data_IF_166699319334
#
_entry.id   IF_166699319334
#
_cell.length_a   1.000
_cell.length_b   1.000
_cell.length_c   1.000
_cell.angle_alpha   90.00
_cell.angle_beta   90.00
_cell.angle_gamma   90.00
#
_symmetry.space_group_name_H-M   'P 1'
#
loop_
_entity.id
_entity.type
_entity.pdbx_description
1 polymer ?
#
# COMPACT_ATOMS: atom_id res chain seq x y z
N UNK A 1 2.76 -13.87 1.64
CA UNK A 1 3.93 -13.18 2.78
C UNK A 1 4.22 -11.66 2.58
N UNK A 2 4.41 -10.50 2.96
CA UNK A 2 4.48 -9.50 2.30
C UNK A 2 6.13 -8.83 2.04
N UNK A 3 6.27 -7.57 1.31
CA UNK A 3 7.82 -7.20 1.80
C UNK A 3 7.73 -5.86 1.87
N UNK A 4 8.36 -4.95 3.06
CA UNK A 4 7.98 -3.58 3.35
C UNK A 4 8.45 -2.69 1.93
N UNK A 5 7.48 -1.82 2.30
CA UNK A 5 7.38 -0.59 1.54
C UNK A 5 7.88 0.50 2.11
N UNK A 6 9.50 1.20 1.88
CA UNK A 6 10.01 2.15 2.39
C UNK A 6 9.68 3.69 1.49
N UNK A 7 9.75 4.68 2.62
CA UNK A 7 9.95 6.16 1.73
C UNK A 7 10.77 6.73 2.52
N UNK A 8 10.95 6.45 3.55
CA UNK A 8 12.31 7.05 4.45
C UNK A 8 13.19 6.12 4.99
N UNK A 9 14.15 6.60 5.17
CA UNK A 9 15.43 5.60 5.53
C UNK A 9 14.92 5.51 7.23
N UNK A 10 14.48 6.20 8.03
CA UNK A 10 13.94 5.40 9.69
C UNK A 10 12.97 4.20 9.65
N UNK A 11 11.87 4.70 8.99
CA UNK A 11 10.73 3.18 9.50
C UNK A 11 9.86 3.18 7.66
N UNK A 12 10.14 1.74 7.36
CA UNK A 12 8.36 1.71 6.62
C UNK A 12 7.65 2.24 6.82
N UNK A 13 6.59 2.82 5.67
CA UNK A 13 5.63 3.40 6.25
C UNK A 13 4.26 2.12 6.15
N UNK A 14 4.32 0.87 5.33
CA UNK A 14 3.19 0.01 5.48
C UNK A 14 3.95 -1.20 4.70
N UNK A 15 3.34 -2.48 4.59
CA UNK A 15 3.65 -3.49 3.74
C UNK A 15 2.60 -3.89 2.78
N UNK A 16 3.32 -4.44 1.53
CA UNK A 16 2.23 -4.84 0.91
C UNK A 16 2.35 -6.21 0.19
N UNK A 17 1.83 -6.46 -1.12
CA UNK A 17 2.35 -8.18 -1.23
C UNK A 17 2.94 -8.30 -2.28
N UNK A 18 4.00 -9.01 -1.91
CA UNK A 18 5.31 -8.61 -2.73
C UNK A 18 6.23 -9.97 -2.87
N UNK A 19 5.63 -11.18 -2.51
CA UNK A 19 5.96 -12.37 -2.83
C UNK A 19 4.87 -13.64 -3.22
N UNK A 20 5.58 -14.14 -4.21
CA UNK A 20 4.09 -15.00 -5.16
C UNK A 20 3.22 -14.35 -5.52
N UNK A 21 3.53 -12.79 -6.15
CA UNK A 21 2.78 -12.03 -7.00
C UNK A 21 2.48 -12.96 -8.06
N UNK A 22 1.19 -13.26 -8.62
CA UNK A 22 1.30 -13.07 -10.05
C UNK A 22 1.11 -12.34 -11.04
N UNK A 23 2.07 -11.68 -12.37
CA UNK A 23 2.36 -10.86 -12.86
C UNK A 23 2.16 -11.54 -14.41
N UNK A 24 1.58 -10.68 -15.14
CA UNK A 24 1.30 -11.17 -16.71
C UNK A 24 2.53 -11.80 -17.67
N UNK A 25 2.94 -12.07 -18.45
CA UNK A 25 3.88 -12.79 -19.09
C UNK A 25 3.57 -11.88 -20.99
N UNK A 26 4.90 -11.35 -21.58
CA UNK A 26 4.75 -10.89 -23.42
C UNK A 26 3.93 -11.95 -23.61
N UNK A 27 3.68 -13.72 -23.63
CA UNK A 27 2.95 -14.79 -24.32
C UNK A 27 1.64 -14.58 -24.03
N UNK A 28 1.42 -13.78 -23.10
CA UNK A 28 -0.20 -14.02 -22.52
C UNK A 28 -0.35 -14.74 -21.17
N UNK A 29 0.83 -15.54 -20.88
CA UNK A 29 0.88 -16.33 -19.78
C UNK A 29 0.66 -15.49 -18.35
N UNK A 30 0.98 -16.41 -17.24
CA UNK A 30 1.38 -15.90 -15.61
C UNK A 30 2.40 -16.39 -15.41
N UNK A 31 3.56 -15.69 -14.79
CA UNK A 31 4.44 -15.86 -13.75
C UNK A 31 4.43 -15.03 -12.51
N UNK A 32 4.96 -15.80 -11.63
CA UNK A 32 4.87 -15.92 -10.35
C UNK A 32 5.92 -15.56 -9.85
N UNK A 33 6.10 -13.89 -9.12
CA UNK A 33 7.45 -13.38 -8.72
C UNK A 33 7.38 -12.67 -7.48
N UNK A 34 8.70 -12.64 -6.96
CA UNK A 34 8.49 -11.99 -5.77
C UNK A 34 9.78 -10.88 -5.71
N UNK A 35 9.57 -10.05 -5.01
CA UNK A 35 10.49 -8.45 -4.47
C UNK A 35 9.60 -7.35 -4.61
N UNK A 36 10.48 -6.38 -3.68
CA UNK A 36 9.81 -5.10 -2.48
C UNK A 36 9.28 -4.58 -5.18
N UNK A 37 9.66 -4.66 -5.80
CA UNK A 37 9.47 -4.24 -7.13
C UNK A 37 8.41 -4.24 -7.03
N UNK A 38 7.62 -5.52 -6.65
CA UNK A 38 6.03 -5.93 -7.32
C UNK A 38 5.50 -5.61 -6.25
N UNK A 39 5.95 -5.01 -4.97
CA UNK A 39 5.00 -4.88 -4.33
C UNK A 39 4.61 -3.42 -4.24
N UNK A 40 5.57 -2.92 -4.96
CA UNK A 40 5.58 -1.29 -4.86
C UNK A 40 3.93 -1.11 -5.92
N UNK A 41 3.55 -1.50 -6.64
CA UNK A 41 2.37 -1.59 -7.88
C UNK A 41 1.73 -1.49 -6.84
N UNK A 42 1.45 -2.40 -5.93
CA UNK A 42 0.37 -2.54 -4.95
C UNK A 42 -0.37 -1.09 -4.04
N UNK A 43 0.61 -0.41 -3.81
CA UNK A 43 0.99 0.83 -3.12
C UNK A 43 0.42 2.13 -4.51
N UNK A 44 1.10 2.45 -5.39
CA UNK A 44 0.98 3.31 -6.07
C UNK A 44 -0.28 3.13 -6.72
N UNK A 45 -0.98 1.83 -6.99
CA UNK A 45 -2.20 1.73 -7.73
C UNK A 45 -3.45 2.14 -6.48
N UNK A 46 -2.94 1.87 -5.44
CA UNK A 46 -3.70 2.28 -3.89
C UNK A 46 -4.12 3.86 -4.09
N UNK A 47 -2.93 4.56 -4.23
CA UNK A 47 -2.77 5.83 -4.21
C UNK A 47 -3.58 6.37 -5.19
N UNK A 48 -3.22 5.82 -6.62
CA UNK A 48 -3.97 6.42 -7.77
C UNK A 48 -5.71 6.68 -7.68
N UNK A 49 -5.87 5.39 -7.15
CA UNK A 49 -7.23 4.62 -6.42
C UNK A 49 -8.09 5.85 -5.49
N UNK A 50 -7.14 6.39 -4.61
CA UNK A 50 -7.70 6.82 -2.96
C UNK A 50 -7.41 8.62 -4.29
N UNK A 51 -6.59 8.70 -4.83
CA UNK A 51 -6.19 10.47 -5.67
C UNK A 51 -7.98 10.71 -6.65
N UNK A 52 -8.40 9.28 -7.66
CA UNK A 52 -8.90 9.36 -7.91
C UNK A 52 -10.18 9.72 -7.26
N UNK A 53 -11.01 8.93 -6.29
CA UNK A 53 -11.79 9.29 -5.46
C UNK A 53 -11.54 10.55 -4.86
N UNK A 54 -10.75 11.28 -4.17
CA UNK A 54 -10.03 12.53 -3.82
C UNK A 54 -10.65 13.56 -4.68
N UNK A 55 -9.89 13.80 -5.41
CA UNK A 55 -9.79 14.64 -6.59
C UNK A 55 -10.30 14.85 -7.38
N UNK A 56 -10.55 13.49 -8.48
CA UNK A 56 -11.75 13.72 -9.24
C UNK A 56 -13.38 13.55 -8.89
N UNK A 57 -13.12 12.94 -7.85
CA UNK A 57 -14.53 13.09 -7.77
C UNK A 57 -14.93 14.46 -6.56
N UNK A 58 -13.98 14.84 -6.07
CA UNK A 58 -14.43 15.83 -5.72
C UNK A 58 -14.98 15.75 -3.50
N UNK A 59 -14.05 14.41 -3.27
CA UNK A 59 -14.34 14.03 -1.68
C UNK A 59 -13.73 14.75 -1.11
N UNK A 60 -12.29 14.89 -1.56
CA UNK A 60 -11.21 15.27 -1.04
C UNK A 60 -9.91 16.08 -1.77
N UNK A 61 -10.81 17.10 -2.85
CA UNK A 61 -9.69 17.79 -3.46
C UNK A 61 -8.00 18.27 -3.27
N UNK A 62 -8.22 18.03 -2.06
CA UNK A 62 -6.23 18.25 -1.95
C UNK A 62 -5.73 16.95 -1.39
N UNK A 63 -6.50 15.83 -1.91
CA UNK A 63 -5.81 14.60 -1.78
C UNK A 63 -4.55 14.47 -2.63
N UNK A 64 -3.44 14.22 -1.74
CA UNK A 64 -1.98 13.96 -2.07
C UNK A 64 -1.16 14.49 -1.52
N UNK A 65 0.05 13.68 -1.88
CA UNK A 65 1.27 13.71 -1.54
C UNK A 65 1.53 13.07 -0.10
N UNK A 66 1.39 13.63 1.02
CA UNK A 66 1.65 13.11 2.20
C UNK A 66 0.03 13.00 2.84
N UNK A 67 -0.65 13.71 2.54
CA UNK A 67 -2.12 13.39 3.00
C UNK A 67 -2.82 12.10 2.05
N UNK A 68 -2.51 11.36 1.24
CA UNK A 68 -2.49 10.13 0.27
C UNK A 68 -1.99 9.12 1.17
N UNK A 69 -0.51 9.79 1.90
CA UNK A 69 0.02 8.47 3.30
C UNK A 69 -0.53 8.28 4.13
N UNK A 70 -1.05 9.77 4.62
CA UNK A 70 -2.21 9.52 6.19
C UNK A 70 -3.09 8.26 5.73
N UNK A 71 -3.85 8.55 4.54
CA UNK A 71 -4.95 7.72 4.79
C UNK A 71 -4.40 6.15 4.25
N UNK A 72 -3.08 6.33 3.84
CA UNK A 72 -3.28 5.11 3.13
C UNK A 72 -2.67 4.36 4.66
N UNK A 73 -1.82 5.02 5.74
CA UNK A 73 -1.42 4.88 6.84
C UNK A 73 -2.73 4.48 7.98
N UNK A 74 -3.52 5.14 7.85
CA UNK A 74 -4.83 4.95 8.85
C UNK A 74 -5.70 3.92 8.74
N UNK A 75 -5.53 3.43 7.43
CA UNK A 75 -6.00 2.14 6.86
C UNK A 75 -5.58 0.71 6.74
N UNK A 76 -4.13 0.93 7.55
CA UNK A 76 -3.43 -0.20 7.07
C UNK A 76 -3.98 -1.13 8.22
N UNK A 77 -4.27 -2.48 7.66
CA UNK A 77 -4.19 -3.68 9.31
C UNK A 77 -3.21 -4.48 9.68
N UNK A 78 -3.75 -4.72 10.79
CA UNK A 78 -3.00 -5.71 11.88
C UNK A 78 -2.17 -6.81 10.99
N UNK A 79 -0.87 -7.10 11.63
CA UNK A 79 -0.29 -8.32 10.95
C UNK A 79 0.27 -9.52 12.33
N UNK A 80 -0.25 -10.48 12.04
CA UNK A 80 0.00 -11.48 13.27
C UNK A 80 0.89 -11.42 13.52
N UNK A 81 1.60 -11.19 14.07
CA UNK A 81 2.71 -11.21 15.14
C UNK A 81 2.75 -10.17 16.16
N UNK A 82 2.99 -8.93 14.81
CA UNK A 82 2.76 -7.49 14.94
C UNK A 82 1.60 -6.93 16.22
N UNK A 83 2.29 -6.21 17.16
CA UNK A 83 1.21 -5.46 18.53
C UNK A 83 1.25 -4.28 18.34
N UNK A 84 2.61 -3.60 18.04
CA UNK A 84 2.24 -2.38 18.32
C UNK A 84 2.83 -1.48 16.97
N UNK A 85 2.43 -0.66 16.84
CA UNK A 85 2.37 0.28 15.31
C UNK A 85 2.62 1.80 15.22
N UNK A 86 3.51 2.06 15.23
CA UNK A 86 4.15 1.94 13.81
C UNK A 86 5.31 1.20 14.27
N UNK A 87 6.19 0.22 13.69
CA UNK A 87 7.50 0.10 14.04
C UNK A 87 8.55 -0.43 13.24
N UNK A 88 9.28 -1.08 13.24
CA UNK A 88 10.61 -0.94 12.59
C UNK A 88 10.52 -2.00 11.33
N UNK A 89 9.94 -3.11 11.30
CA UNK A 89 9.61 -4.24 10.96
C UNK A 89 8.29 -4.08 9.42
N UNK A 90 7.15 -3.11 10.08
CA UNK A 90 6.05 -3.37 9.17
C UNK A 90 5.20 -2.20 8.92
N UNK A 91 6.23 -0.56 9.42
CA UNK A 91 5.67 0.62 10.01
C UNK A 91 4.16 0.35 10.29
N UNK A 92 3.07 0.77 9.65
CA UNK A 92 1.87 1.16 9.93
C UNK A 92 0.98 -0.39 9.84
N UNK A 93 1.58 -1.28 9.37
CA UNK A 93 0.87 -2.37 8.89
C UNK A 93 1.01 -3.04 7.68
N UNK A 94 0.00 -3.82 6.93
CA UNK A 94 -0.31 -4.20 5.58
C UNK A 94 -1.43 -2.96 4.95
N UNK A 95 -1.44 -2.57 3.66
CA UNK A 95 -1.85 -2.45 2.86
C UNK A 95 -3.38 -2.84 3.27
N UNK A 96 -4.24 -1.80 3.02
CA UNK A 96 -5.73 -2.09 2.44
C UNK A 96 -6.29 -1.05 1.67
N UNK A 97 -6.59 -0.97 1.03
CA UNK A 97 -6.95 -0.17 -0.05
C UNK A 97 -8.63 0.51 0.67
N UNK A 98 -9.64 -0.60 0.64
CA UNK A 98 -10.88 -0.60 1.58
C UNK A 98 -10.81 0.37 2.83
N UNK A 99 -9.93 0.10 3.62
CA UNK A 99 -10.21 0.83 4.80
C UNK A 99 -9.57 2.38 5.31
N UNK A 100 -8.57 2.23 3.81
CA UNK A 100 -7.77 3.78 3.55
C UNK A 100 -9.13 4.77 3.23
N UNK A 101 -10.64 4.33 2.36
CA UNK A 101 -11.27 5.71 2.49
C UNK A 101 -11.68 5.77 4.06
N UNK A 102 -11.62 7.36 4.04
CA UNK A 102 -12.02 7.48 4.77
C UNK A 102 -14.03 7.23 4.85
N UNK A 103 -14.76 7.62 5.96
CA UNK A 103 -16.06 7.78 5.97
C UNK A 103 -17.20 6.75 5.26
N UNK A 104 -16.32 5.40 4.73
CA UNK A 104 -16.96 4.59 3.96
C UNK A 104 -18.21 3.84 4.45
#
# INVERSE_FOLDING_TARGET
MQIKIEVSYALPDLVAPGVDVRVPTEDGGIQVVSGTSFATPFVTGSAALLMEWGVARRQDPFLYGEKVKAYLRSGARSIRGERIYPNLRVGYGALCLEDSFPNK
#
